data_IF_119694564752
#
_entry.id   IF_119694564752
#
_cell.length_a   1.000
_cell.length_b   1.000
_cell.length_c   1.000
_cell.angle_alpha   90.00
_cell.angle_beta   90.00
_cell.angle_gamma   90.00
#
_symmetry.space_group_name_H-M   'P 1'
#
loop_
_entity.id
_entity.type
_entity.pdbx_description
1 polymer ?
#
# COMPACT_ATOMS: atom_id res chain seq x y z
N UNK A 1 -9.25 15.04 -22.82
CA UNK A 1 -9.33 16.37 -21.53
C UNK A 1 -8.17 15.45 -20.63
N UNK A 2 -6.86 16.38 -20.89
CA UNK A 2 -5.84 16.10 -19.49
C UNK A 2 -6.45 16.74 -18.54
N UNK A 3 -6.64 16.06 -17.59
CA UNK A 3 -7.00 16.73 -15.86
C UNK A 3 -5.26 16.56 -15.57
N UNK A 4 -5.03 18.39 -15.27
CA UNK A 4 -4.02 18.74 -14.90
C UNK A 4 -3.76 17.98 -13.51
N UNK A 5 -3.12 17.00 -12.77
CA UNK A 5 -2.97 16.33 -11.15
C UNK A 5 -2.16 17.60 -10.68
N UNK A 6 -2.67 17.90 -9.39
CA UNK A 6 -2.29 18.66 -8.48
C UNK A 6 -1.44 18.37 -7.96
N UNK A 7 0.52 18.71 -8.21
CA UNK A 7 1.32 18.63 -7.10
C UNK A 7 1.09 18.05 -5.76
N UNK A 8 0.36 19.03 -5.02
CA UNK A 8 0.22 19.16 -3.79
C UNK A 8 -0.86 17.94 -3.45
N UNK A 9 -1.96 17.28 -4.16
CA UNK A 9 -2.56 16.22 -3.73
C UNK A 9 -1.79 14.36 -4.12
N UNK A 10 -1.06 14.60 -4.51
CA UNK A 10 -0.46 13.45 -4.45
C UNK A 10 0.46 13.67 -3.52
N UNK A 11 1.46 14.53 -3.05
CA UNK A 11 1.87 14.88 -1.81
C UNK A 11 0.70 14.39 -0.79
N UNK A 12 0.12 14.90 -0.33
CA UNK A 12 -0.78 14.83 1.03
C UNK A 12 -1.33 12.97 0.91
N UNK A 13 -1.89 12.37 -0.14
CA UNK A 13 -1.88 11.53 -0.65
C UNK A 13 -1.25 10.31 0.07
N UNK A 14 0.42 10.38 -1.05
CA UNK A 14 1.62 10.09 -0.45
C UNK A 14 1.88 9.31 1.24
N UNK A 15 2.04 10.67 1.54
CA UNK A 15 2.12 11.42 3.16
C UNK A 15 0.89 10.08 3.85
N UNK A 16 -0.29 10.25 3.61
CA UNK A 16 -1.27 9.93 4.65
C UNK A 16 -0.99 7.85 3.95
N UNK A 17 -1.18 7.57 2.71
CA UNK A 17 -0.49 6.54 3.19
C UNK A 17 0.80 5.75 3.87
N UNK A 18 1.51 6.76 3.94
CA UNK A 18 2.69 6.07 4.81
C UNK A 18 2.17 6.00 6.55
N UNK A 19 1.39 7.24 6.53
CA UNK A 19 1.55 7.95 7.65
C UNK A 19 0.34 6.36 8.61
N UNK A 20 -0.54 6.47 7.61
CA UNK A 20 -1.85 5.06 8.20
C UNK A 20 -1.23 3.69 7.88
N UNK A 21 0.10 3.61 7.34
CA UNK A 21 0.41 2.34 7.31
C UNK A 21 1.23 1.90 8.14
N UNK A 22 2.18 3.06 8.78
CA UNK A 22 2.53 3.21 10.14
C UNK A 22 1.59 2.92 10.76
N UNK A 23 0.79 3.71 11.47
CA UNK A 23 -0.06 3.76 12.85
C UNK A 23 -1.08 2.19 12.64
N UNK A 24 -1.51 1.88 11.52
CA UNK A 24 -1.87 0.18 11.36
C UNK A 24 -0.93 -0.79 12.19
N UNK A 25 0.05 -0.51 12.09
CA UNK A 25 0.84 -1.57 12.07
C UNK A 25 1.72 -1.39 13.59
N UNK A 26 1.48 -0.46 13.94
CA UNK A 26 2.41 -0.16 15.29
C UNK A 26 0.72 -0.16 16.38
N UNK A 27 -0.60 -0.10 15.88
CA UNK A 27 -1.95 -1.01 16.34
C UNK A 27 -1.68 -2.17 16.37
N UNK A 28 -1.32 -3.01 15.34
CA UNK A 28 -1.70 -4.49 15.37
C UNK A 28 -0.32 -4.84 16.24
N UNK A 29 0.81 -4.66 16.08
CA UNK A 29 1.96 -4.77 17.14
C UNK A 29 1.18 -4.62 18.80
N UNK A 30 0.59 -3.18 18.95
CA UNK A 30 0.31 -3.28 20.24
C UNK A 30 -0.57 -4.26 20.81
N UNK A 31 -1.74 -4.35 20.03
CA UNK A 31 -3.00 -5.42 20.29
C UNK A 31 -2.16 -6.55 20.78
N UNK A 32 -1.13 -7.23 20.02
CA UNK A 32 -0.46 -8.62 20.32
C UNK A 32 0.36 -7.95 21.71
N UNK A 33 0.82 -7.10 21.88
CA UNK A 33 1.97 -7.03 23.57
C UNK A 33 0.67 -6.77 24.87
N UNK A 34 -0.12 -6.08 24.41
CA UNK A 34 -1.06 -5.95 25.56
C UNK A 34 -2.29 -6.97 25.38
N UNK A 35 -2.45 -7.89 24.64
CA UNK A 35 -3.24 -9.22 24.88
C UNK A 35 -4.84 -8.50 24.56
N UNK A 36 -4.83 -7.79 23.42
CA UNK A 36 -6.19 -7.40 23.24
C UNK A 36 -6.59 -5.96 23.15
N UNK A 37 -8.00 -5.34 23.44
CA UNK A 37 -8.64 -4.23 23.13
C UNK A 37 -8.63 -3.39 22.54
N UNK A 38 -8.60 -2.60 21.78
CA UNK A 38 -9.10 -1.48 20.56
C UNK A 38 -8.46 -1.65 19.20
N UNK A 39 -7.12 -1.87 19.90
CA UNK A 39 -6.43 -2.27 18.44
C UNK A 39 -6.34 -3.08 17.42
N UNK A 40 -7.08 -4.03 17.41
CA UNK A 40 -7.43 -5.34 16.31
C UNK A 40 -8.29 -4.12 15.66
N UNK A 41 -9.27 -3.76 15.91
CA UNK A 41 -10.45 -2.98 15.70
C UNK A 41 -9.60 -1.62 14.80
N UNK A 42 -8.98 -0.96 15.33
CA UNK A 42 -7.87 0.22 14.77
C UNK A 42 -7.46 -0.02 13.64
N UNK A 43 -6.33 -1.28 13.74
CA UNK A 43 -5.33 -1.61 12.81
C UNK A 43 -5.99 -2.07 11.73
N UNK A 44 -7.75 -2.82 11.78
CA UNK A 44 -8.66 -3.05 10.64
C UNK A 44 -9.33 -1.96 9.78
N UNK A 45 -9.25 -0.65 10.58
CA UNK A 45 -9.76 0.22 10.23
C UNK A 45 -9.28 0.92 9.05
N UNK A 46 -7.45 0.94 9.90
CA UNK A 46 -6.73 1.58 9.04
C UNK A 46 -6.10 0.45 7.96
N UNK A 47 -6.31 -0.59 7.48
CA UNK A 47 -5.95 -1.16 6.90
C UNK A 47 -6.93 -0.65 5.24
N UNK A 48 -8.20 -0.77 5.90
CA UNK A 48 -9.47 -0.09 4.72
C UNK A 48 -9.05 1.15 4.70
N UNK A 49 -8.43 1.27 5.72
CA UNK A 49 -8.33 3.76 5.09
C UNK A 49 -7.13 3.65 3.87
N UNK A 50 -6.26 2.96 4.71
CA UNK A 50 -4.90 2.78 3.42
C UNK A 50 -4.95 2.03 2.25
N UNK A 51 -6.09 1.30 2.14
CA UNK A 51 -6.42 0.41 0.71
C UNK A 51 -7.02 1.73 0.16
N UNK A 52 -7.89 2.36 0.75
CA UNK A 52 -8.65 3.48 -0.28
C UNK A 52 -7.66 4.47 -0.31
N UNK A 53 -6.83 5.07 0.41
CA UNK A 53 -5.70 6.03 -0.06
C UNK A 53 -4.82 5.32 -0.88
N UNK A 54 -4.48 4.56 -1.14
CA UNK A 54 -3.69 3.99 -2.11
C UNK A 54 -4.32 3.36 -3.65
N UNK A 55 -5.70 3.45 -3.33
CA UNK A 55 -6.69 3.54 -4.70
C UNK A 55 -6.39 4.90 -5.30
N UNK A 56 -6.31 6.01 -4.02
CA UNK A 56 -6.93 7.54 -4.75
C UNK A 56 -5.26 7.99 -4.98
N UNK A 57 -4.28 7.32 -4.88
CA UNK A 57 -2.72 7.47 -5.01
C UNK A 57 -3.11 7.42 -6.39
N UNK A 58 -3.55 5.83 -6.46
CA UNK A 58 -2.76 5.09 -7.73
C UNK A 58 -3.61 5.51 -9.14
N UNK A 59 -5.03 6.20 -8.69
CA UNK A 59 -5.56 6.74 -9.47
C UNK A 59 -5.00 8.45 -9.91
N UNK A 60 -4.68 9.15 -9.33
CA UNK A 60 -4.01 10.19 -9.73
C UNK A 60 -2.36 9.95 -10.25
N UNK A 61 -1.48 8.87 -10.10
CA UNK A 61 -0.86 8.96 -10.76
C UNK A 61 -0.76 7.90 -12.11
N UNK A 62 -1.96 7.78 -12.39
CA UNK A 62 -2.59 6.71 -13.52
C UNK A 62 -1.89 6.84 -14.95
N UNK A 63 -2.06 8.06 -15.42
CA UNK A 63 -1.42 8.57 -16.38
C UNK A 63 0.31 7.91 -17.04
N UNK A 64 0.92 7.68 -15.62
CA UNK A 64 2.10 7.00 -15.68
C UNK A 64 2.43 5.47 -15.92
N UNK A 65 0.91 4.84 -16.05
CA UNK A 65 0.95 3.58 -15.89
C UNK A 65 -0.11 2.62 -17.03
N UNK A 66 0.03 2.05 -17.15
CA UNK A 66 -0.86 1.38 -18.15
C UNK A 66 -2.11 0.66 -17.66
N UNK A 67 -3.46 0.67 -18.22
CA UNK A 67 -4.58 0.04 -17.81
C UNK A 67 -4.75 -0.70 -17.06
N UNK A 68 -3.77 -1.89 -17.38
CA UNK A 68 -4.09 -3.13 -16.42
C UNK A 68 -3.72 -2.93 -15.11
N UNK A 69 -2.47 -2.51 -14.80
CA UNK A 69 -1.74 -2.06 -13.58
C UNK A 69 -2.35 -0.92 -12.61
N UNK A 70 -2.89 0.21 -13.23
CA UNK A 70 -4.17 0.56 -12.35
C UNK A 70 -5.20 -0.11 -12.09
N UNK A 71 -5.50 -1.08 -13.16
CA UNK A 71 -7.11 -2.42 -12.58
C UNK A 71 -6.48 -2.86 -11.60
N UNK A 72 -5.23 -3.51 -11.55
CA UNK A 72 -4.70 -4.39 -10.09
C UNK A 72 -4.79 -3.60 -8.96
N UNK A 73 -4.30 -2.61 -8.83
CA UNK A 73 -4.27 -1.63 -7.65
C UNK A 73 -5.63 -1.21 -7.32
N UNK A 74 -6.79 -1.08 -8.22
CA UNK A 74 -7.80 -0.66 -7.94
C UNK A 74 -8.34 -1.92 -7.20
N UNK A 75 -9.01 -3.02 -8.19
CA UNK A 75 -9.14 -4.02 -7.89
C UNK A 75 -8.78 -4.61 -6.16
N UNK A 76 -7.21 -4.82 -6.28
CA UNK A 76 -6.59 -4.90 -4.75
C UNK A 76 -7.07 -4.12 -3.81
N UNK A 77 -6.96 -2.68 -3.75
CA UNK A 77 -7.56 -1.71 -2.94
C UNK A 77 -9.00 -2.37 -2.54
N UNK A 78 -9.91 -2.65 -3.37
CA UNK A 78 -11.04 -3.01 -3.36
C UNK A 78 -11.25 -4.63 -2.35
N UNK A 79 -10.14 -5.71 -2.68
CA UNK A 79 -10.47 -6.77 -1.45
C UNK A 79 -10.08 -6.66 -0.58
N UNK A 80 -8.65 -5.37 -0.41
CA UNK A 80 -8.24 -5.35 0.45
C UNK A 80 -9.40 -4.73 1.55
N UNK A 81 -10.16 -3.45 1.46
CA UNK A 81 -11.35 -3.27 2.07
C UNK A 81 -11.93 -3.80 2.62
N UNK A 82 -12.60 -5.43 1.51
CA UNK A 82 -13.39 -6.09 1.86
C UNK A 82 -12.68 -7.22 3.13
N UNK A 83 -11.34 -7.20 3.05
CA UNK A 83 -11.08 -7.93 3.68
C UNK A 83 -10.66 -7.43 5.48
N UNK A 84 -10.59 -6.13 5.31
CA UNK A 84 -10.77 -5.16 6.16
C UNK A 84 -12.16 -5.20 7.04
N UNK A 85 -12.92 -5.06 6.42
CA UNK A 85 -14.27 -5.17 7.23
C UNK A 85 -14.73 -6.72 6.98
N UNK A 86 -14.50 -7.96 6.81
CA UNK A 86 -14.65 -8.75 6.96
C UNK A 86 -13.91 -9.31 8.47
N UNK A 87 -13.13 -8.84 8.34
CA UNK A 87 -12.74 -8.64 10.20
C UNK A 87 -13.26 -8.00 11.56
N UNK A 88 -13.46 -7.10 10.88
CA UNK A 88 -14.85 -6.24 11.68
C UNK A 88 -16.28 -6.94 11.92
N UNK A 89 -16.94 -7.77 10.90
CA UNK A 89 -17.98 -8.28 10.80
C UNK A 89 -18.57 -9.25 11.40
N UNK A 90 -17.43 -9.92 12.16
CA UNK A 90 -18.03 -11.11 13.16
C UNK A 90 -18.22 -12.27 11.79
N UNK A 91 -18.46 -12.34 10.83
CA UNK A 91 -18.87 -13.26 9.81
C UNK A 91 -17.61 -14.39 9.51
N UNK A 92 -16.72 -13.44 10.02
CA UNK A 92 -15.51 -15.04 9.90
C UNK A 92 -14.33 -14.50 10.34
N UNK A 93 -13.55 -15.46 10.99
CA UNK A 93 -12.15 -15.05 11.74
C UNK A 93 -11.06 -14.39 11.24
N UNK A 94 -9.96 -13.57 12.09
CA UNK A 94 -9.50 -12.89 11.83
C UNK A 94 -8.24 -13.46 10.93
N UNK A 95 -8.38 -14.72 10.69
CA UNK A 95 -7.53 -15.18 9.66
C UNK A 95 -7.33 -15.65 8.52
N UNK A 96 -8.87 -16.03 8.10
CA UNK A 96 -9.40 -15.70 7.09
C UNK A 96 -9.46 -13.79 6.17
N UNK A 97 -10.06 -13.24 7.18
CA UNK A 97 -9.92 -11.74 7.06
C UNK A 97 -8.52 -11.53 6.44
N UNK A 98 -7.48 -11.93 7.35
CA UNK A 98 -6.12 -11.53 6.84
C UNK A 98 -6.15 -12.45 5.81
N UNK A 99 -6.12 -13.07 5.41
CA UNK A 99 -5.62 -13.85 3.88
C UNK A 99 -6.50 -12.84 3.01
N UNK A 100 -7.67 -12.12 3.27
CA UNK A 100 -8.38 -11.87 2.05
C UNK A 100 -7.61 -10.37 2.05
N UNK A 101 -7.28 -10.06 3.19
CA UNK A 101 -6.46 -8.03 3.16
C UNK A 101 -5.22 -8.54 2.52
N UNK A 102 -4.40 -9.46 2.86
CA UNK A 102 -3.32 -10.00 2.09
C UNK A 102 -3.17 -9.96 0.40
N UNK A 103 -4.33 -10.64 -0.10
CA UNK A 103 -4.50 -10.98 -1.66
C UNK A 103 -4.59 -9.74 -1.86
N UNK A 104 -5.44 -8.95 -1.19
CA UNK A 104 -5.96 -7.30 -1.50
C UNK A 104 -4.54 -6.63 -1.88
N UNK A 105 -4.31 -6.07 -0.74
CA UNK A 105 -2.43 -5.71 -0.88
C UNK A 105 -1.76 -6.30 -1.42
N UNK A 106 -1.16 -7.31 -1.82
CA UNK A 106 -0.72 -8.34 -3.06
C UNK A 106 -0.80 -7.64 -4.42
N UNK A 107 -2.09 -7.67 -4.80
CA UNK A 107 -2.47 -7.14 -5.92
C UNK A 107 -2.36 -5.74 -6.45
N UNK A 108 -1.60 -5.23 -5.08
CA UNK A 108 -1.47 -3.16 -5.58
C UNK A 108 0.16 -3.45 -5.60
N UNK A 109 0.63 -4.64 -5.45
CA UNK A 109 2.60 -4.85 -5.58
C UNK A 109 2.99 -4.32 -7.20
N UNK A 110 2.11 -5.29 -8.30
CA UNK A 110 2.14 -5.49 -9.56
C UNK A 110 2.45 -3.38 -9.87
N UNK A 111 1.23 -2.60 -9.46
CA UNK A 111 0.84 -1.39 -9.77
C UNK A 111 2.08 -0.56 -9.67
N UNK A 112 2.87 -0.95 -7.88
CA UNK A 112 4.01 -0.32 -7.59
C UNK A 112 5.15 -0.15 -8.00
N UNK A 113 5.21 -2.08 -8.57
CA UNK A 113 6.45 -2.19 -9.72
C UNK A 113 6.62 -1.09 -10.78
N UNK A 114 5.06 -1.34 -11.84
CA UNK A 114 5.18 -1.10 -13.37
C UNK A 114 5.43 0.46 -13.05
N UNK A 115 4.70 1.39 -11.95
CA UNK A 115 4.77 2.85 -11.73
C UNK A 115 6.27 3.02 -11.55
N UNK A 116 7.09 2.51 -10.85
CA UNK A 116 8.35 2.97 -10.84
C UNK A 116 9.27 2.53 -11.69
N UNK A 117 9.06 1.54 -12.97
CA UNK A 117 9.93 0.84 -13.28
C UNK A 117 9.57 2.36 -14.96
N UNK A 118 8.29 2.65 -14.81
CA UNK A 118 8.04 3.59 -15.73
C UNK A 118 8.56 5.19 -15.71
N UNK A 119 8.74 5.46 -14.38
CA UNK A 119 8.88 6.84 -13.86
C UNK A 119 10.48 6.81 -13.53
N UNK A 120 11.14 5.54 -13.53
CA UNK A 120 12.52 5.56 -12.78
C UNK A 120 13.66 6.19 -13.42
N UNK A 121 13.67 7.04 -14.39
CA UNK A 121 14.55 7.46 -15.65
C UNK A 121 14.38 8.99 -15.61
N UNK A 122 12.95 9.79 -14.61
CA UNK A 122 12.92 10.94 -14.87
C UNK A 122 13.66 11.92 -14.06
N UNK A 123 14.38 12.88 -14.76
CA UNK A 123 14.72 13.92 -13.89
C UNK A 123 14.44 14.31 -12.94
N UNK A 124 13.13 14.38 -12.37
CA UNK A 124 12.14 14.56 -11.26
C UNK A 124 12.52 13.72 -10.25
N UNK A 125 12.71 12.26 -10.35
CA UNK A 125 12.54 11.24 -9.32
C UNK A 125 13.88 11.28 -8.41
N UNK A 126 13.82 11.20 -7.01
CA UNK A 126 15.09 10.45 -5.93
C UNK A 126 15.66 9.88 -6.69
N UNK A 127 16.87 10.00 -6.71
CA UNK A 127 17.56 7.88 -6.82
C UNK A 127 17.63 7.01 -5.63
N UNK A 128 17.45 5.80 -6.20
CA UNK A 128 16.71 4.89 -5.27
C UNK A 128 14.98 4.70 -5.04
N UNK A 129 14.11 6.31 -5.05
CA UNK A 129 12.88 6.23 -4.98
C UNK A 129 12.17 5.10 -5.66
N UNK A 130 12.39 4.86 -7.01
CA UNK A 130 12.62 3.89 -8.13
C UNK A 130 13.11 2.27 -6.97
N UNK A 131 13.94 2.44 -6.71
CA UNK A 131 14.33 1.01 -6.34
C UNK A 131 13.57 0.50 -5.20
N UNK A 132 13.00 1.35 -4.57
CA UNK A 132 12.81 0.91 -3.41
C UNK A 132 10.79 0.97 -3.23
N UNK A 133 10.79 1.48 -4.50
CA UNK A 133 9.28 1.18 -4.74
C UNK A 133 9.28 -0.24 -5.76
N UNK A 134 9.77 -0.69 -6.38
CA UNK A 134 10.02 -2.15 -7.13
C UNK A 134 10.53 -2.84 -5.71
N UNK A 135 10.99 -2.85 -4.53
CA UNK A 135 11.27 -3.78 -3.89
C UNK A 135 9.85 -3.93 -2.93
N UNK A 136 9.22 -2.73 -2.80
CA UNK A 136 7.86 -2.77 -1.89
C UNK A 136 7.17 -4.36 -2.72
N UNK A 137 6.96 -3.53 -4.03
CA UNK A 137 5.98 -3.69 -4.35
C UNK A 137 5.88 -5.36 -4.83
N UNK A 138 7.46 -6.22 -5.23
CA UNK A 138 7.50 -7.62 -5.16
C UNK A 138 7.48 -7.80 -3.71
N UNK A 139 7.80 -7.55 -2.96
CA UNK A 139 7.60 -8.16 -1.36
C UNK A 139 6.01 -8.25 -1.57
N UNK A 140 5.12 -7.38 -1.75
CA UNK A 140 3.80 -7.61 -1.40
C UNK A 140 3.71 -8.31 -2.32
N UNK A 141 3.57 -8.62 -3.68
CA UNK A 141 3.10 -9.33 -4.55
C UNK A 141 3.64 -11.26 -3.97
N UNK A 142 4.36 -10.98 -3.29
CA UNK A 142 4.38 -12.78 -2.38
C UNK A 142 3.54 -12.85 -2.01
N UNK A 143 2.44 -11.53 -1.11
CA UNK A 143 1.44 -12.56 -0.61
C UNK A 143 -0.27 -13.09 -1.37
N UNK A 144 0.37 -13.00 -2.57
CA UNK A 144 -0.27 -13.82 -3.59
C UNK A 144 -0.66 -15.39 -2.99
N UNK A 145 0.56 -15.42 -2.77
CA UNK A 145 0.76 -16.58 -2.32
C UNK A 145 -0.77 -17.23 -0.83
N UNK A 146 -0.75 -16.25 -0.52
CA UNK A 146 -1.88 -16.56 0.48
C UNK A 146 -3.76 -17.10 -0.44
N UNK A 147 -3.32 -16.88 -1.37
CA UNK A 147 -4.66 -17.35 -2.11
C UNK A 147 -5.21 -18.27 -2.16
N UNK A 148 -4.66 -19.75 -2.26
CA UNK A 148 -4.97 -20.46 -2.47
C UNK A 148 -5.94 -21.00 -1.05
N UNK A 149 -5.52 -20.03 0.20
CA UNK A 149 -5.76 -20.27 1.41
C UNK A 149 -7.15 -19.98 1.88
N UNK A 150 -7.45 -18.74 0.57
CA UNK A 150 -8.88 -18.42 0.76
C UNK A 150 -9.63 -19.18 0.23
N UNK A 151 -9.56 -19.98 -1.10
CA UNK A 151 -9.93 -20.71 -1.45
C UNK A 151 -10.72 -22.34 -1.02
N UNK A 152 -9.69 -22.71 -0.21
CA UNK A 152 -9.71 -23.53 0.93
C UNK A 152 -10.62 -23.12 2.03
N UNK A 153 -11.17 -21.51 2.34
CA UNK A 153 -11.82 -21.41 3.70
C UNK A 153 -10.95 -21.39 4.77
N UNK A 154 -9.43 -21.17 4.64
CA UNK A 154 -8.98 -21.47 6.20
C UNK A 154 -8.90 -20.40 6.92
N UNK A 155 -9.50 -20.58 7.93
CA UNK A 155 -9.48 -19.47 9.11
C UNK A 155 -9.12 -19.73 10.09
N UNK A 156 -8.11 -21.09 10.90
CA UNK A 156 -7.76 -21.40 12.20
C UNK A 156 -5.99 -21.31 11.60
N UNK A 157 -5.29 -20.33 12.26
CA UNK A 157 -3.92 -20.11 12.22
C UNK A 157 -3.00 -20.87 12.72
N UNK A 158 -3.50 -21.71 13.56
CA UNK A 158 -2.89 -23.05 14.24
C UNK A 158 -3.23 -24.09 13.02
N UNK A 159 -3.56 -24.33 12.62
CA UNK A 159 -3.76 -25.65 11.35
C UNK A 159 -3.46 -25.31 10.03
N UNK A 160 -2.69 -23.96 9.79
CA UNK A 160 -2.54 -23.68 8.55
C UNK A 160 -0.94 -23.86 8.46
N UNK A 161 -1.37 -24.15 6.54
CA UNK A 161 -0.35 -24.93 5.68
C UNK A 161 0.77 -23.91 6.22
N UNK A 162 2.18 -24.75 6.16
CA UNK A 162 3.36 -24.01 6.17
C UNK A 162 3.62 -22.88 4.55
N UNK A 163 2.99 -23.17 3.85
CA UNK A 163 3.58 -22.13 2.56
C UNK A 163 2.55 -20.86 3.13
N UNK A 164 1.72 -20.94 3.62
CA UNK A 164 0.87 -19.85 4.17
C UNK A 164 2.21 -18.32 4.46
N UNK A 165 2.93 -18.42 5.63
CA UNK A 165 3.73 -18.18 6.37
C UNK A 165 4.99 -17.39 5.09
N UNK A 166 5.18 -17.87 3.96
CA UNK A 166 5.62 -17.60 2.77
C UNK A 166 4.73 -16.46 2.16
N UNK A 167 3.42 -16.04 2.49
CA UNK A 167 2.38 -15.51 1.72
C UNK A 167 2.64 -14.22 3.32
N UNK A 168 2.87 -14.20 3.86
CA UNK A 168 2.94 -13.20 5.26
C UNK A 168 3.97 -12.37 5.22
N UNK A 169 4.67 -12.70 4.34
CA UNK A 169 6.15 -11.89 4.30
C UNK A 169 5.42 -10.89 3.27
N UNK A 170 4.73 -10.75 2.38
CA UNK A 170 4.00 -9.69 1.74
C UNK A 170 3.73 -8.60 2.95
N UNK A 171 3.26 -8.83 4.14
CA UNK A 171 3.42 -7.92 5.19
C UNK A 171 4.63 -6.80 5.08
N UNK A 172 5.54 -7.20 5.05
CA UNK A 172 7.12 -6.20 5.04
C UNK A 172 6.70 -5.60 3.92
N UNK A 173 6.47 -6.00 2.46
CA UNK A 173 6.38 -5.04 1.96
C UNK A 173 4.78 -3.81 2.25
N UNK A 174 4.09 -4.31 3.04
CA UNK A 174 2.55 -3.23 3.44
C UNK A 174 2.93 -2.43 4.11
N UNK A 175 3.71 -3.06 5.39
CA UNK A 175 4.09 -1.93 6.70
C UNK A 175 5.35 -1.62 6.64
N UNK A 176 6.23 -2.17 5.67
CA UNK A 176 7.63 -1.38 6.39
C UNK A 176 8.03 -0.34 4.83
N UNK A 177 8.18 -1.45 3.33
CA UNK A 177 8.92 -0.72 2.63
C UNK A 177 7.72 0.50 1.85
N UNK A 178 6.59 -0.07 2.07
CA UNK A 178 5.34 0.45 0.85
C UNK A 178 4.93 2.23 1.60
N UNK A 179 5.13 1.81 2.75
CA UNK A 179 5.26 3.25 3.73
C UNK A 179 6.62 4.38 3.75
N UNK A 180 7.27 3.48 3.71
CA UNK A 180 8.78 4.58 3.50
C UNK A 180 8.99 4.86 2.26
N UNK A 181 8.60 3.78 0.98
CA UNK A 181 8.40 4.73 -0.50
C UNK A 181 7.52 5.74 -0.12
N UNK A 182 6.09 5.33 -0.01
CA UNK A 182 5.27 6.86 0.18
C UNK A 182 5.30 8.19 0.50
N UNK A 183 6.32 7.71 1.84
CA UNK A 183 6.45 9.32 2.61
C UNK A 183 7.58 9.88 1.66
N UNK A 184 8.79 9.07 0.87
CA UNK A 184 9.73 9.22 0.21
C UNK A 184 9.21 10.33 -1.07
N UNK A 185 8.05 9.71 -1.33
CA UNK A 185 7.73 10.49 -2.84
C UNK A 185 7.04 11.47 -2.15
N UNK A 186 6.38 11.79 -1.30
CA UNK A 186 5.47 13.04 -1.16
C UNK A 186 5.98 13.99 -0.79
N UNK A 187 7.52 13.55 0.00
CA UNK A 187 8.65 14.68 0.43
C UNK A 187 9.16 15.11 -0.96
N UNK A 188 9.31 14.18 -1.74
CA UNK A 188 10.17 14.54 -3.13
C UNK A 188 9.61 15.78 -4.06
N UNK A 189 8.38 15.72 -4.13
CA UNK A 189 7.22 16.54 -4.57
C UNK A 189 6.89 17.56 -3.60
N UNK A 190 7.28 17.74 -2.75
CA UNK A 190 7.99 19.71 -2.21
C UNK A 190 8.98 19.92 -2.56
N UNK A 191 9.92 18.72 -2.37
CA UNK A 191 11.23 19.44 -2.83
C UNK A 191 11.34 20.48 -4.34
N UNK A 192 10.75 19.49 -5.00
CA UNK A 192 10.29 19.81 -6.57
C UNK A 192 9.73 20.93 -7.39
N UNK A 193 8.89 21.55 -5.93
CA UNK A 193 8.13 22.49 -6.60
C UNK A 193 8.60 24.14 -5.95
N UNK A 194 9.53 23.52 -4.55
CA UNK A 194 10.03 24.57 -3.66
C UNK A 194 11.49 25.01 -4.91
N UNK A 195 11.91 24.31 -5.67
CA UNK A 195 13.32 24.42 -6.01
C UNK A 195 12.74 24.95 -7.68
N UNK A 196 11.69 25.43 -8.00
CA UNK A 196 11.22 26.11 -9.41
C UNK A 196 11.09 27.52 -9.17
N UNK A 197 10.31 27.41 -8.05
CA UNK A 197 10.01 28.77 -7.56
C UNK A 197 11.12 29.70 -6.57
N UNK A 198 12.31 29.29 -6.55
CA UNK A 198 13.66 30.07 -6.44
C UNK A 198 14.27 30.23 -7.01
N UNK A 199 14.01 29.45 -8.11
CA UNK A 199 15.12 29.95 -10.09
C UNK A 199 14.33 31.03 -10.69
N UNK A 200 12.93 30.69 -9.82
CA UNK A 200 12.12 31.75 -11.28
C UNK A 200 11.98 33.64 -10.53
N UNK A 201 12.70 33.71 -9.17
CA UNK A 201 13.22 34.47 -8.80
C UNK A 201 14.71 35.27 -8.45
N UNK A 202 15.61 34.39 -8.95
CA UNK A 202 16.87 34.63 -9.23
C UNK A 202 17.01 35.49 -10.78
N UNK A 203 16.64 34.76 -11.84
CA UNK A 203 16.45 35.00 -13.00
C UNK A 203 15.31 36.01 -13.41
N UNK A 204 14.81 37.22 -12.31
CA UNK A 204 14.23 38.28 -12.96
C UNK A 204 14.75 39.80 -12.47
#
# INVERSE_FOLDING_TARGET
MSISVHPGLIERLAIAVGLVAVASVISLATFFAVGGGPFGAINDIGNGTLAALTAALAWTLRSRVPAFALAAALLGAGIAIVGSWLAQSDLVGFFFAGLVSSVGFASIGPWLVVLNRSVGSEAGWPPGLAGLGIAAGLVMAVGLATLPGIVMGLDDMATAPGWIWIGYLGWLGIYLLYPAWAIWLGRSVVASAGGKETRARTDG
#
